data_IF_702811390613
#
_entry.id   IF_702811390613
#
_cell.length_a   1.000
_cell.length_b   1.000
_cell.length_c   1.000
_cell.angle_alpha   90.00
_cell.angle_beta   90.00
_cell.angle_gamma   90.00
#
_symmetry.space_group_name_H-M   'P 1'
#
loop_
_entity.id
_entity.type
_entity.pdbx_description
1 polymer ?
#
# COMPACT_ATOMS: atom_id res chain seq x y z
N UNK A 1 -29.39 -26.06 -1.55
CA UNK A 1 -27.96 -25.36 -2.19
C UNK A 1 -28.55 -23.51 -2.34
N UNK A 2 -28.00 -22.80 -1.13
CA UNK A 2 -27.99 -21.55 -1.64
C UNK A 2 -27.61 -20.80 -0.45
N UNK A 3 -26.93 -21.14 0.57
CA UNK A 3 -26.52 -20.22 1.26
C UNK A 3 -24.74 -20.17 2.09
N UNK A 4 -24.92 -21.48 2.04
CA UNK A 4 -22.95 -22.00 1.77
C UNK A 4 -22.23 -21.32 0.61
N UNK A 5 -22.99 -21.58 -0.97
CA UNK A 5 -21.90 -21.19 -2.02
C UNK A 5 -21.92 -19.82 -1.76
N UNK A 6 -22.83 -18.64 -1.21
CA UNK A 6 -22.03 -17.36 -0.83
C UNK A 6 -20.57 -17.10 -0.13
N UNK A 7 -21.32 -17.92 0.62
CA UNK A 7 -19.79 -17.72 2.01
C UNK A 7 -18.03 -18.33 1.71
N UNK A 8 -18.61 -18.78 0.73
CA UNK A 8 -17.12 -19.42 -0.58
C UNK A 8 -16.96 -18.13 -1.47
N UNK A 9 -17.91 -17.55 -1.76
CA UNK A 9 -17.58 -16.09 -2.44
C UNK A 9 -17.05 -15.14 -2.25
N UNK A 10 -17.38 -15.04 -0.44
CA UNK A 10 -16.84 -13.75 0.32
C UNK A 10 -15.72 -13.79 0.79
N UNK A 11 -14.84 -14.81 0.68
CA UNK A 11 -13.30 -15.41 1.09
C UNK A 11 -12.73 -15.43 -0.57
N UNK A 12 -13.31 -15.17 -1.67
CA UNK A 12 -12.75 -15.24 -3.08
C UNK A 12 -11.53 -14.06 -3.05
N UNK A 13 -12.30 -12.96 -2.87
CA UNK A 13 -10.88 -12.03 -3.20
C UNK A 13 -9.98 -12.19 -2.73
N UNK A 14 -9.10 -12.69 -1.49
CA UNK A 14 -8.25 -12.54 -0.88
C UNK A 14 -6.81 -13.91 -1.66
N UNK A 15 -7.95 -14.85 -2.62
CA UNK A 15 -7.15 -15.56 -2.97
C UNK A 15 -7.48 -16.22 -4.50
N UNK A 16 -7.75 -14.75 -5.28
CA UNK A 16 -7.64 -14.32 -6.24
C UNK A 16 -5.98 -13.81 -6.79
N UNK A 17 -5.53 -13.02 -5.74
CA UNK A 17 -4.31 -12.67 -6.08
C UNK A 17 -3.24 -12.60 -4.72
N UNK A 18 -2.12 -12.76 -4.94
CA UNK A 18 -1.32 -12.06 -3.77
C UNK A 18 -0.70 -11.17 -4.23
N UNK A 19 -0.19 -10.14 -3.28
CA UNK A 19 0.15 -8.82 -3.07
C UNK A 19 1.54 -9.49 -2.56
N UNK A 20 3.03 -8.90 -2.61
CA UNK A 20 3.83 -8.17 -2.11
C UNK A 20 4.55 -6.91 -2.45
N UNK A 21 5.05 -6.51 -1.40
CA UNK A 21 5.96 -5.02 -1.30
C UNK A 21 7.50 -5.31 -1.50
N UNK A 22 8.22 -5.24 -2.56
CA UNK A 22 9.58 -5.80 -2.80
C UNK A 22 10.73 -4.67 -2.39
N UNK A 23 10.35 -3.33 -2.86
CA UNK A 23 11.31 -2.32 -2.80
C UNK A 23 10.43 -1.22 -2.35
N UNK A 24 11.14 -0.47 -1.57
CA UNK A 24 10.55 0.71 -1.00
C UNK A 24 12.01 2.03 -1.21
N UNK A 25 11.77 3.06 -1.67
CA UNK A 25 13.12 4.39 -1.32
C UNK A 25 14.40 3.15 -2.04
N UNK A 26 14.08 2.36 -3.06
CA UNK A 26 15.03 1.42 -3.89
C UNK A 26 16.11 0.33 -2.92
N UNK A 27 15.46 0.48 -1.55
CA UNK A 27 15.48 -0.39 -0.67
C UNK A 27 14.75 -1.73 -0.67
N UNK A 28 15.48 -3.03 -0.21
CA UNK A 28 14.81 -4.09 -0.14
C UNK A 28 13.90 -3.12 1.24
N UNK A 29 12.43 -4.12 1.06
CA UNK A 29 11.16 -3.31 1.66
C UNK A 29 11.56 -3.23 3.46
N UNK A 30 11.99 -5.17 3.65
CA UNK A 30 12.18 -5.51 4.87
C UNK A 30 13.02 -4.73 5.79
N UNK A 31 13.90 -3.82 5.40
CA UNK A 31 15.26 -2.73 5.56
C UNK A 31 14.70 -1.35 5.53
N UNK A 32 13.94 -1.08 4.83
CA UNK A 32 13.99 0.50 4.02
C UNK A 32 13.63 1.21 5.20
N UNK A 33 14.09 2.34 4.88
CA UNK A 33 13.91 3.82 5.23
C UNK A 33 13.37 5.11 4.79
N UNK A 34 13.19 5.58 5.19
CA UNK A 34 12.58 6.97 4.34
C UNK A 34 12.59 8.07 5.51
N UNK A 35 12.89 9.37 5.26
CA UNK A 35 12.98 10.18 5.78
C UNK A 35 12.07 11.02 6.17
N UNK A 36 11.75 11.39 7.30
CA UNK A 36 10.21 12.23 7.76
C UNK A 36 10.15 13.50 7.27
N UNK A 37 10.83 14.28 6.64
CA UNK A 37 10.88 15.54 5.96
C UNK A 37 10.32 14.86 4.43
N UNK A 38 10.73 14.16 4.00
CA UNK A 38 10.58 13.75 2.56
C UNK A 38 8.80 14.05 1.92
N UNK A 39 8.75 14.36 0.82
CA UNK A 39 7.24 14.35 0.33
C UNK A 39 6.95 13.36 -1.10
N UNK A 40 7.63 12.64 -0.81
CA UNK A 40 7.57 11.55 -2.55
C UNK A 40 8.08 10.41 -1.95
N UNK A 41 7.00 9.14 -1.50
CA UNK A 41 7.35 7.86 -1.31
C UNK A 41 7.71 6.76 -2.36
N UNK A 42 7.87 5.90 -2.68
CA UNK A 42 7.90 5.41 -3.87
C UNK A 42 8.50 3.88 -3.74
N UNK A 43 8.03 3.18 -3.92
CA UNK A 43 8.25 1.18 -4.55
C UNK A 43 7.82 0.75 -5.96
N UNK A 44 7.58 -0.83 -5.00
CA UNK A 44 7.03 -1.77 -5.96
C UNK A 44 6.57 -2.83 -5.27
N UNK A 45 5.07 -2.86 -6.09
CA UNK A 45 4.50 -4.00 -5.69
C UNK A 45 4.68 -5.06 -6.85
N UNK A 46 4.24 -6.62 -6.11
CA UNK A 46 4.35 -7.41 -7.30
C UNK A 46 2.89 -8.08 -6.64
N UNK A 47 2.05 -8.32 -8.31
CA UNK A 47 1.27 -9.14 -7.74
C UNK A 47 0.76 -10.57 -8.50
N UNK A 48 0.83 -11.41 -7.93
CA UNK A 48 0.95 -13.12 -8.43
C UNK A 48 -0.70 -13.03 -8.48
N UNK A 49 -1.18 -13.32 -9.53
CA UNK A 49 -2.39 -14.11 -9.83
C UNK A 49 -2.51 -15.47 -9.68
N UNK A 50 -3.34 -16.01 -8.40
CA UNK A 50 -3.85 -17.74 -7.50
C UNK A 50 -4.68 -18.06 -8.81
N UNK A 51 -6.03 -17.30 -9.29
CA UNK A 51 -6.95 -17.86 -10.03
C UNK A 51 -7.10 -16.50 -11.46
N UNK A 52 -7.65 -16.89 -12.23
CA UNK A 52 -8.45 -16.29 -13.24
C UNK A 52 -9.09 -14.89 -12.97
N UNK A 53 -8.42 -13.80 -12.72
CA UNK A 53 -9.29 -12.73 -12.64
C UNK A 53 -8.59 -11.56 -13.27
N UNK A 54 -9.81 -10.21 -13.11
CA UNK A 54 -9.16 -8.92 -13.86
C UNK A 54 -8.80 -7.85 -12.59
N UNK A 55 -7.87 -7.70 -12.75
CA UNK A 55 -7.06 -6.18 -11.91
C UNK A 55 -7.60 -5.02 -12.57
N UNK A 56 -8.19 -4.09 -11.65
CA UNK A 56 -8.77 -2.92 -12.10
C UNK A 56 -7.66 -1.73 -12.31
N UNK A 57 -7.24 -1.39 -10.39
CA UNK A 57 -6.37 -1.17 -10.21
C UNK A 57 -5.31 -1.31 -9.37
N UNK A 58 -4.51 -0.28 -8.86
CA UNK A 58 -3.19 -0.73 -7.62
C UNK A 58 -3.63 0.68 -7.42
N UNK A 59 -3.64 0.05 -5.85
CA UNK A 59 -3.88 1.73 -4.66
C UNK A 59 -2.52 1.45 -3.75
N UNK A 60 -2.49 2.41 -3.31
CA UNK A 60 -1.02 2.53 -2.79
C UNK A 60 -1.46 3.68 -1.38
N UNK A 61 -1.50 3.25 -0.35
CA UNK A 61 -1.90 4.20 1.20
C UNK A 61 -0.32 4.33 2.23
N UNK A 62 -0.15 5.20 2.66
CA UNK A 62 0.60 5.67 3.00
C UNK A 62 0.36 5.97 4.65
N UNK A 63 0.45 5.24 6.02
CA UNK A 63 -0.45 5.17 7.37
C UNK A 63 1.06 5.97 8.51
N UNK A 64 0.33 6.09 9.19
CA UNK A 64 1.39 6.61 10.31
C UNK A 64 0.36 6.02 11.40
N UNK A 65 1.31 5.21 12.33
CA UNK A 65 0.37 4.99 13.28
C UNK A 65 0.95 5.25 14.29
N UNK A 66 0.56 6.11 15.52
CA UNK A 66 0.55 6.89 16.80
C UNK A 66 -0.06 5.89 18.34
N UNK A 67 0.80 5.51 18.37
CA UNK A 67 0.16 4.71 20.41
C UNK A 67 -0.15 5.81 20.74
N UNK A 68 -1.26 5.79 21.55
CA UNK A 68 -2.01 6.76 22.23
C UNK A 68 -2.71 5.59 23.45
N UNK A 69 -2.61 5.69 24.67
CA UNK A 69 -2.56 5.09 25.89
C UNK A 69 -3.04 3.47 25.40
N UNK A 70 -1.88 3.11 25.31
CA UNK A 70 -1.74 1.66 24.46
C UNK A 70 -2.71 0.94 22.90
N UNK A 71 -3.35 1.96 22.60
CA UNK A 71 -3.94 1.61 21.48
C UNK A 71 -3.50 3.03 20.18
N UNK A 72 -2.91 1.50 19.09
CA UNK A 72 -2.57 2.07 17.92
C UNK A 72 -3.84 3.16 16.91
N UNK A 73 -3.24 4.84 17.01
CA UNK A 73 -4.32 5.69 16.58
C UNK A 73 -3.53 5.95 15.20
N UNK A 74 -4.19 5.14 13.63
CA UNK A 74 -4.37 5.07 12.48
C UNK A 74 -4.13 6.71 11.84
N UNK A 75 -3.49 7.25 11.55
CA UNK A 75 -3.57 8.39 10.74
C UNK A 75 -2.98 8.40 8.96
N UNK A 76 -3.90 8.34 8.53
CA UNK A 76 -3.88 8.23 7.05
C UNK A 76 -3.03 9.50 6.21
N UNK A 77 -1.92 9.32 5.66
CA UNK A 77 -1.09 10.37 5.41
C UNK A 77 -1.72 10.51 4.05
N UNK A 78 -1.43 9.57 3.00
CA UNK A 78 -1.79 9.72 1.50
C UNK A 78 -2.29 8.25 0.94
N UNK A 79 -2.97 8.68 0.18
CA UNK A 79 -3.40 7.37 -0.37
C UNK A 79 -3.14 7.86 -2.44
N UNK A 80 -2.91 7.11 -3.14
CA UNK A 80 -2.91 6.95 -4.83
C UNK A 80 -3.24 5.77 -5.47
N UNK A 81 -3.95 5.72 -6.57
CA UNK A 81 -4.60 4.75 -6.81
C UNK A 81 -4.01 4.95 -8.65
N UNK A 82 -3.17 3.26 -9.02
CA UNK A 82 -3.28 3.59 -10.58
C UNK A 82 -4.16 2.71 -11.48
N UNK A 83 -4.92 2.79 -12.42
CA UNK A 83 -4.87 4.33 -13.39
C UNK A 83 -4.97 5.30 -12.81
N UNK A 84 -5.25 6.31 -12.96
CA UNK A 84 -5.83 7.47 -12.59
C UNK A 84 -6.93 7.64 -13.41
N UNK A 85 -7.64 7.79 -12.43
CA UNK A 85 -9.15 8.24 -13.47
C UNK A 85 -8.76 9.04 -14.46
N UNK A 86 -9.17 8.67 -15.65
CA UNK A 86 -8.88 9.70 -16.95
C UNK A 86 -7.86 9.67 -17.19
N UNK A 87 -6.70 9.18 -17.27
CA UNK A 87 -5.32 9.03 -17.44
C UNK A 87 -4.72 7.81 -18.42
N UNK A 88 -4.25 8.26 -19.44
CA UNK A 88 -3.78 7.35 -19.97
C UNK A 88 -2.41 7.27 -19.85
N UNK A 89 -1.87 5.96 -19.47
CA UNK A 89 -0.16 6.21 -19.22
C UNK A 89 0.03 5.40 -20.65
N UNK A 90 1.06 5.63 -20.93
CA UNK A 90 2.16 5.27 -22.30
C UNK A 90 2.02 3.87 -22.55
N UNK A 91 2.23 3.81 -24.03
CA UNK A 91 2.21 2.00 -24.42
C UNK A 91 2.83 1.48 -23.10
N UNK A 92 3.69 1.40 -23.11
CA UNK A 92 4.56 1.01 -21.76
C UNK A 92 4.37 0.91 -20.74
N UNK A 93 3.58 1.21 -20.14
CA UNK A 93 2.89 0.78 -18.51
C UNK A 93 1.68 -0.03 -18.84
N UNK A 94 1.56 -1.20 -17.60
CA UNK A 94 0.67 -1.45 -17.37
C UNK A 94 -0.70 -1.01 -17.78
N UNK A 95 -1.49 -1.42 -19.11
CA UNK A 95 -3.10 -1.44 -19.14
C UNK A 95 -3.82 -1.83 -17.99
N UNK A 96 -4.76 -0.98 -17.58
CA UNK A 96 -5.62 -1.52 -16.51
C UNK A 96 -7.33 -0.77 -17.13
N UNK A 97 -7.99 -1.45 -17.08
CA UNK A 97 -8.49 -3.07 -16.46
C UNK A 97 -7.74 -4.58 -16.91
N UNK A 98 -7.36 -5.15 -16.63
CA UNK A 98 -6.45 -6.17 -17.60
C UNK A 98 -6.88 -7.26 -16.89
N UNK A 99 -6.50 -8.41 -17.50
CA UNK A 99 -6.93 -10.17 -17.33
C UNK A 99 -5.83 -11.01 -16.47
N UNK A 100 -6.30 -11.86 -15.84
CA UNK A 100 -4.82 -11.62 -15.58
C UNK A 100 -4.78 -13.35 -15.28
N UNK A 101 -4.01 -14.51 -15.95
CA UNK A 101 -4.03 -16.10 -15.66
C UNK A 101 -3.40 -16.72 -14.46
N UNK A 102 -3.84 -17.61 -13.91
CA UNK A 102 -2.91 -18.21 -12.70
C UNK A 102 -1.20 -18.62 -12.89
N UNK A 103 -0.94 -17.88 -12.10
CA UNK A 103 0.74 -17.54 -12.03
C UNK A 103 1.22 -16.67 -12.73
N UNK A 104 0.17 -15.70 -13.57
CA UNK A 104 0.93 -14.30 -14.02
C UNK A 104 1.65 -13.48 -13.04
N UNK A 105 2.42 -13.03 -13.18
CA UNK A 105 3.10 -12.17 -12.39
C UNK A 105 3.00 -10.59 -12.63
N UNK A 106 2.91 -9.40 -11.91
CA UNK A 106 3.03 -8.37 -12.24
C UNK A 106 3.84 -7.55 -11.51
N UNK A 107 4.59 -6.99 -12.22
CA UNK A 107 5.50 -6.02 -11.40
C UNK A 107 5.24 -4.41 -11.43
N UNK A 108 4.66 -3.65 -10.40
CA UNK A 108 4.28 -2.45 -10.64
C UNK A 108 4.80 -1.72 -9.71
N UNK A 109 5.64 -0.64 -10.47
CA UNK A 109 6.25 0.81 -9.77
C UNK A 109 5.78 1.31 -9.52
N UNK A 110 5.64 2.41 -8.28
CA UNK A 110 4.56 3.43 -7.68
C UNK A 110 5.19 4.57 -7.44
N UNK A 111 4.06 5.72 -7.37
CA UNK A 111 4.63 6.66 -6.29
C UNK A 111 3.94 7.47 -5.62
N UNK A 112 3.96 7.77 -4.07
CA UNK A 112 2.77 8.22 -3.70
C UNK A 112 3.48 9.78 -3.26
N UNK A 113 2.39 11.02 -4.10
CA UNK A 113 3.91 12.13 -3.50
C UNK A 113 2.85 13.20 -2.59
N UNK A 114 3.27 14.32 -1.78
CA UNK A 114 2.21 15.13 -1.15
C UNK A 114 2.19 14.44 0.52
N UNK A 115 3.61 13.39 0.51
CA UNK A 115 3.56 12.75 1.89
C UNK A 115 4.13 13.59 2.89
N UNK A 116 3.01 14.21 3.90
CA UNK A 116 3.00 15.02 5.11
C UNK A 116 3.27 14.39 6.29
N UNK A 117 4.56 13.69 6.69
CA UNK A 117 4.63 12.80 8.15
C UNK A 117 4.98 13.94 8.92
N UNK A 118 5.60 14.96 8.70
CA UNK A 118 5.93 16.04 9.94
C UNK A 118 4.59 17.08 10.62
N UNK A 119 3.59 17.48 9.70
CA UNK A 119 2.36 17.42 9.54
C UNK A 119 1.74 16.80 10.80
N UNK A 120 1.41 16.09 9.86
CA UNK A 120 0.53 14.41 10.95
C UNK A 120 1.44 14.34 12.39
N UNK A 121 2.86 14.27 12.32
CA UNK A 121 3.40 13.95 13.92
C UNK A 121 3.05 15.37 14.86
N UNK A 122 3.16 16.95 13.93
CA UNK A 122 2.94 17.97 15.12
C UNK A 122 2.03 17.78 16.06
N UNK A 123 0.97 17.92 14.62
CA UNK A 123 -0.61 17.45 15.35
C UNK A 123 -0.86 16.54 16.54
N UNK A 124 -0.24 15.74 16.63
CA UNK A 124 -0.45 14.34 17.12
C UNK A 124 0.91 14.75 18.63
N UNK A 125 1.41 15.87 19.01
CA UNK A 125 2.20 15.91 19.84
C UNK A 125 4.01 15.44 19.72
N UNK A 126 4.23 15.61 18.60
CA UNK A 126 5.54 15.47 18.53
C UNK A 126 6.10 16.32 17.43
N UNK A 127 6.69 18.05 17.76
CA UNK A 127 6.39 19.36 17.20
C UNK A 127 8.06 18.84 16.33
N UNK A 128 8.82 18.30 17.11
CA UNK A 128 10.10 17.94 16.69
C UNK A 128 10.05 16.28 15.46
N UNK A 129 9.98 16.63 14.64
CA UNK A 129 9.32 14.85 13.48
C UNK A 129 10.86 14.29 13.53
N UNK A 130 12.07 14.71 14.00
CA UNK A 130 13.36 14.16 14.16
C UNK A 130 13.24 13.20 15.03
N UNK A 131 13.04 13.69 16.14
CA UNK A 131 12.74 13.07 17.52
C UNK A 131 11.65 11.75 17.21
N UNK A 132 10.74 12.24 16.90
CA UNK A 132 9.77 11.25 16.41
C UNK A 132 9.96 9.77 16.01
N UNK A 133 11.29 10.12 14.91
CA UNK A 133 12.08 8.96 14.11
C UNK A 133 12.32 7.97 15.24
N UNK A 134 12.56 8.31 16.34
CA UNK A 134 13.42 7.05 17.29
C UNK A 134 12.13 6.96 18.20
N UNK A 135 10.61 7.40 18.38
CA UNK A 135 10.14 6.73 19.37
C UNK A 135 9.41 5.96 19.29
N UNK A 136 9.37 4.93 19.71
CA UNK A 136 8.91 3.27 19.77
C UNK A 136 7.19 3.86 19.37
N UNK A 137 6.21 4.39 20.08
CA UNK A 137 5.06 4.71 19.42
C UNK A 137 4.75 5.07 18.08
N UNK A 138 5.85 5.51 17.27
CA UNK A 138 5.38 6.11 16.24
C UNK A 138 5.85 4.73 15.02
N UNK A 139 4.62 4.55 14.28
CA UNK A 139 4.93 3.41 12.93
C UNK A 139 4.57 3.70 11.75
N UNK A 140 5.55 4.11 10.53
CA UNK A 140 5.28 4.06 9.18
C UNK A 140 4.84 3.27 8.38
N UNK A 141 3.78 2.70 8.25
CA UNK A 141 3.42 1.68 7.31
C UNK A 141 2.57 2.10 5.73
N UNK A 142 3.54 1.22 5.13
CA UNK A 142 2.76 1.19 3.42
C UNK A 142 2.13 0.04 3.01
N UNK A 143 0.72 0.37 2.76
CA UNK A 143 0.34 -0.47 2.32
C UNK A 143 0.03 -0.26 0.83
N UNK A 144 -0.28 -1.74 0.17
CA UNK A 144 -0.47 -1.56 -1.49
C UNK A 144 -1.39 -2.34 -1.82
N UNK A 145 -2.30 -2.65 -2.56
CA UNK A 145 -3.96 -3.05 -2.71
C UNK A 145 -4.19 -3.48 -4.26
N UNK A 146 -4.16 -4.39 -4.64
CA UNK A 146 -4.75 -4.69 -5.85
C UNK A 146 -6.14 -4.93 -6.14
N UNK A 147 -6.83 -3.93 -6.98
CA UNK A 147 -8.52 -3.83 -7.42
C UNK A 147 -8.77 -4.98 -7.76
N UNK A 148 -9.24 -6.13 -7.32
CA UNK A 148 -9.66 -7.35 -8.14
C UNK A 148 -11.25 -6.97 -8.32
N UNK A 149 -11.30 -7.28 -9.64
CA UNK A 149 -13.13 -7.17 -9.91
C UNK A 149 -13.76 -8.33 -9.52
N UNK A 150 -14.93 -7.83 -8.91
CA UNK A 150 -16.35 -9.32 -8.00
C UNK A 150 -15.16 -9.50 -6.50
N UNK A 151 -14.26 -8.85 -6.18
CA UNK A 151 -13.49 -9.21 -5.00
C UNK A 151 -13.72 -8.46 -3.45
N UNK A 152 -14.62 -8.88 -2.81
CA UNK A 152 -15.03 -8.02 -1.33
C UNK A 152 -14.12 -7.74 -0.63
N UNK A 153 -13.42 -8.02 -0.29
CA UNK A 153 -11.44 -8.16 0.00
C UNK A 153 -10.42 -8.19 -1.24
N UNK A 154 -10.09 -6.85 -1.25
CA UNK A 154 -9.08 -7.04 -2.16
C UNK A 154 -7.80 -7.45 -1.48
N UNK A 155 -7.02 -8.00 -1.83
CA UNK A 155 -5.80 -8.61 -2.33
C UNK A 155 -4.98 -7.33 -1.81
N UNK A 156 -3.86 -8.06 -0.58
CA UNK A 156 -3.34 -6.35 -0.32
C UNK A 156 -2.09 -7.19 0.63
N UNK A 157 -0.91 -6.10 0.88
CA UNK A 157 0.24 -6.28 1.87
C UNK A 157 0.49 -5.04 2.20
N UNK A 158 1.45 -5.22 3.43
CA UNK A 158 1.91 -4.07 4.18
C UNK A 158 3.04 -4.62 4.85
N UNK A 159 3.84 -3.34 4.84
CA UNK A 159 5.40 -3.08 5.56
C UNK A 159 5.45 -1.77 6.32
N UNK A 160 6.20 -2.27 6.95
CA UNK A 160 6.19 -1.22 8.20
C UNK A 160 8.14 -0.13 7.53
N UNK A 161 8.09 0.21 7.41
CA UNK A 161 8.97 1.25 6.91
C UNK A 161 10.09 2.43 8.26
N UNK A 162 11.08 1.95 8.40
CA UNK A 162 11.85 2.67 9.55
C UNK A 162 11.61 4.13 9.52
N UNK A 163 11.20 5.29 10.21
CA UNK A 163 11.73 6.65 9.96
C UNK A 163 13.16 6.76 10.00
N UNK A 164 13.34 7.72 9.05
CA UNK A 164 14.77 8.08 9.51
C UNK A 164 14.90 10.05 9.62
N UNK A 165 16.08 10.38 10.69
CA UNK A 165 16.06 11.75 10.69
C UNK A 165 16.42 12.20 9.57
N UNK A 166 16.07 13.36 8.92
CA UNK A 166 16.90 14.47 7.60
C UNK A 166 18.09 15.11 8.52
#
# INVERSE_FOLDING_TARGET
>A
MGFFDKAKQFLGGKNMASVAITVIERQPAETATFPVTDSVLKGTMVITAQQECTLLATKYEVWLYIKKDEVDSPNLVRAEKDPEPNVSYSDSCLKMPCDLKPGQVITQPWMVSEVDLAGILARNGFPDPNAATRDPRVRLVVKCIADVKGSPFDPSAEVTVRLAPT
#
